data_IF_208457563429
#
_entry.id   IF_208457563429
#
_cell.length_a   1.000
_cell.length_b   1.000
_cell.length_c   1.000
_cell.angle_alpha   90.00
_cell.angle_beta   90.00
_cell.angle_gamma   90.00
#
_symmetry.space_group_name_H-M   'P 1'
#
loop_
_entity.id
_entity.type
_entity.pdbx_description
1 polymer ?
#
# COMPACT_ATOMS: atom_id res chain seq x y z
N UNK A 1 -23.83 43.45 7.98
CA UNK A 1 -24.07 42.83 6.68
C UNK A 1 -22.91 42.80 6.58
N UNK A 2 -21.78 43.68 6.89
CA UNK A 2 -20.38 43.15 6.29
C UNK A 2 -19.38 42.71 7.28
N UNK A 3 -19.67 42.65 8.46
CA UNK A 3 -19.03 41.70 9.42
C UNK A 3 -19.56 40.33 9.33
N UNK A 4 -20.64 39.84 8.94
CA UNK A 4 -21.42 38.34 8.42
C UNK A 4 -20.26 37.75 7.65
N UNK A 5 -20.13 38.64 6.35
CA UNK A 5 -19.57 38.38 5.44
C UNK A 5 -18.18 37.76 5.66
N UNK A 6 -17.69 38.64 6.60
CA UNK A 6 -16.12 38.02 6.90
C UNK A 6 -16.06 37.06 8.08
N UNK A 7 -17.24 36.49 9.02
CA UNK A 7 -17.13 35.28 9.61
C UNK A 7 -17.34 34.17 8.69
N UNK A 8 -18.20 33.82 7.50
CA UNK A 8 -18.83 33.08 6.62
C UNK A 8 -17.13 32.62 5.84
N UNK A 9 -16.20 34.15 5.53
CA UNK A 9 -15.05 33.59 5.29
C UNK A 9 -14.10 33.03 5.34
N UNK A 10 -14.06 33.10 6.97
CA UNK A 10 -13.39 32.59 7.98
C UNK A 10 -13.58 30.96 7.88
N UNK A 11 -14.52 30.42 7.61
CA UNK A 11 -15.00 29.06 7.85
C UNK A 11 -15.09 27.95 6.55
N UNK A 12 -14.63 29.08 5.50
CA UNK A 12 -13.69 28.28 4.12
C UNK A 12 -12.70 27.62 4.00
N UNK A 13 -12.15 28.10 4.42
CA UNK A 13 -10.64 27.71 4.73
C UNK A 13 -10.44 25.88 5.07
N UNK A 14 -11.35 25.56 5.03
CA UNK A 14 -11.24 23.97 4.95
C UNK A 14 -10.08 23.59 4.05
N UNK A 15 -8.74 22.84 4.34
CA UNK A 15 -8.06 22.31 3.52
C UNK A 15 -8.84 21.45 2.99
N UNK A 16 -9.36 21.67 1.30
CA UNK A 16 -9.52 20.30 0.29
C UNK A 16 -7.67 19.83 0.37
N UNK A 17 -7.15 19.31 1.32
CA UNK A 17 -5.91 18.71 0.90
C UNK A 17 -6.45 17.24 0.82
N UNK A 18 -6.73 16.79 -0.53
CA UNK A 18 -6.81 15.76 -1.12
C UNK A 18 -6.05 15.05 -1.14
N UNK A 19 -6.03 14.01 -0.26
CA UNK A 19 -5.31 12.87 0.42
C UNK A 19 -4.47 11.94 -0.98
N UNK A 20 -3.68 11.95 -1.95
CA UNK A 20 -3.42 11.06 -2.81
C UNK A 20 -2.02 10.91 -2.53
N UNK A 21 -1.67 12.14 -1.35
CA UNK A 21 -0.20 12.12 -1.95
C UNK A 21 0.48 11.03 -0.87
N UNK A 22 -0.56 10.28 -0.05
CA UNK A 22 -0.43 8.61 0.88
C UNK A 22 0.04 7.52 -0.08
N UNK A 23 0.14 7.54 -1.11
CA UNK A 23 0.25 6.06 -2.16
C UNK A 23 1.46 5.90 -2.14
N UNK A 24 1.87 4.55 -1.43
CA UNK A 24 3.21 3.59 -1.55
C UNK A 24 3.38 2.48 -2.36
N UNK A 25 3.87 2.69 -3.49
CA UNK A 25 4.19 1.98 -4.73
C UNK A 25 5.48 0.98 -4.66
N UNK A 26 5.16 -0.58 -4.64
CA UNK A 26 5.96 -1.50 -4.16
C UNK A 26 5.69 -2.49 -5.79
N UNK A 27 7.13 -2.50 -6.57
CA UNK A 27 7.18 -3.20 -7.71
C UNK A 27 8.05 -4.19 -7.54
N UNK A 28 7.33 -5.75 -7.65
CA UNK A 28 8.27 -7.05 -7.87
C UNK A 28 8.29 -7.42 -8.99
N UNK A 29 9.56 -7.47 -9.40
CA UNK A 29 9.56 -8.16 -10.79
C UNK A 29 11.37 -8.88 -11.13
N UNK A 30 11.07 -10.07 -11.32
CA UNK A 30 12.17 -11.00 -11.48
C UNK A 30 13.65 -10.72 -12.07
N UNK A 31 13.95 -9.22 -12.21
CA UNK A 31 14.88 -8.22 -12.66
C UNK A 31 16.33 -8.86 -12.44
N UNK A 32 16.82 -9.63 -13.67
CA UNK A 32 17.52 -10.99 -13.45
C UNK A 32 19.24 -9.91 -13.57
N UNK A 33 19.15 -8.98 -12.15
CA UNK A 33 20.54 -7.88 -12.05
C UNK A 33 20.74 -8.44 -10.88
N UNK A 34 21.54 -9.13 -10.08
CA UNK A 34 22.28 -9.31 -9.09
C UNK A 34 21.08 -9.57 -7.82
N UNK A 35 20.90 -10.64 -7.74
CA UNK A 35 21.12 -11.96 -6.17
C UNK A 35 20.85 -11.16 -4.93
N UNK A 36 19.76 -10.50 -5.46
CA UNK A 36 18.81 -10.30 -3.36
C UNK A 36 17.20 -10.49 -4.11
N UNK A 37 16.98 -11.43 -3.39
CA UNK A 37 15.36 -11.88 -3.36
C UNK A 37 14.71 -10.88 -3.70
N UNK A 38 13.62 -10.71 -5.04
CA UNK A 38 12.65 -9.66 -5.09
C UNK A 38 11.32 -9.51 -3.47
N UNK A 39 11.63 -9.99 -2.92
CA UNK A 39 10.36 -10.55 -1.61
C UNK A 39 11.00 -9.58 -1.04
N UNK A 40 12.24 -9.55 -0.45
CA UNK A 40 13.23 -9.01 0.72
C UNK A 40 13.27 -7.48 0.11
N UNK A 41 13.58 -6.89 -1.18
CA UNK A 41 13.75 -5.84 -1.99
C UNK A 41 12.23 -5.30 -1.63
N UNK A 42 11.35 -6.11 -1.91
CA UNK A 42 9.49 -5.69 -1.62
C UNK A 42 9.39 -5.07 -0.09
N UNK A 43 9.79 -6.86 0.96
CA UNK A 43 9.55 -6.06 2.20
C UNK A 43 10.20 -4.35 2.72
N UNK A 44 12.09 -4.53 2.26
CA UNK A 44 12.43 -3.26 2.53
C UNK A 44 11.57 -1.74 1.68
N UNK A 45 11.19 -1.93 0.84
CA UNK A 45 10.11 -0.50 0.34
C UNK A 45 8.74 -0.49 1.25
N UNK A 46 8.38 -1.67 1.79
CA UNK A 46 7.33 -1.42 2.40
C UNK A 46 7.45 -0.94 3.97
N UNK A 47 8.91 -0.91 4.03
CA UNK A 47 9.12 -0.69 5.54
C UNK A 47 9.28 0.89 5.19
N UNK A 48 9.38 1.43 3.84
CA UNK A 48 9.63 2.81 3.72
C UNK A 48 8.09 3.63 4.19
N UNK A 49 6.94 3.02 3.81
CA UNK A 49 5.67 3.40 3.99
C UNK A 49 5.15 3.90 5.49
N UNK A 50 4.60 4.77 5.47
CA UNK A 50 4.27 5.61 6.26
C UNK A 50 2.96 4.94 6.53
N UNK A 51 2.11 4.65 8.01
CA UNK A 51 0.79 4.31 8.46
C UNK A 51 -0.15 4.70 7.94
N UNK A 52 -0.73 3.49 7.25
CA UNK A 52 -2.15 4.68 6.93
C UNK A 52 -2.33 5.20 5.09
N UNK A 53 -1.03 4.85 4.61
CA UNK A 53 -0.38 4.87 3.20
C UNK A 53 -1.35 3.71 2.69
N UNK A 54 -1.51 3.84 0.93
CA UNK A 54 -1.77 3.26 0.10
C UNK A 54 -1.02 2.48 -0.44
N UNK A 55 -0.47 1.28 0.38
CA UNK A 55 0.28 0.43 -0.30
C UNK A 55 0.20 -0.22 -1.45
N UNK A 56 0.33 0.30 -2.67
CA UNK A 56 -0.08 -0.71 -3.70
C UNK A 56 1.19 -1.83 -4.34
N UNK A 57 0.89 -2.91 -4.39
CA UNK A 57 1.94 -3.96 -4.80
C UNK A 57 1.96 -4.33 -6.36
N UNK A 58 2.56 -4.21 -7.44
CA UNK A 58 2.55 -4.88 -8.49
C UNK A 58 3.48 -6.15 -8.64
N UNK A 59 2.97 -7.31 -8.44
CA UNK A 59 4.13 -8.27 -9.45
C UNK A 59 3.75 -8.24 -11.02
N UNK A 60 4.92 -8.29 -11.42
CA UNK A 60 5.52 -9.43 -12.63
C UNK A 60 6.01 -10.72 -12.73
N UNK A 61 5.97 -11.56 -11.74
CA UNK A 61 6.11 -12.96 -11.70
C UNK A 61 5.23 -13.84 -11.90
N UNK A 62 5.65 -14.89 -12.32
CA UNK A 62 4.67 -15.90 -12.52
C UNK A 62 3.35 -16.04 -11.02
N UNK A 63 2.47 -16.51 -11.94
CA UNK A 63 1.26 -16.54 -11.22
C UNK A 63 0.80 -17.18 -10.06
N UNK A 64 1.32 -18.34 -9.52
CA UNK A 64 1.66 -19.09 -8.54
C UNK A 64 2.51 -18.20 -7.25
N UNK A 65 3.29 -17.72 -8.07
CA UNK A 65 4.48 -16.76 -7.18
C UNK A 65 3.99 -15.42 -6.98
N UNK A 66 3.47 -14.69 -7.68
CA UNK A 66 2.69 -13.72 -7.37
C UNK A 66 1.50 -13.71 -6.23
N UNK A 67 0.60 -15.17 -6.26
CA UNK A 67 0.11 -14.73 -5.28
C UNK A 67 0.15 -15.61 -3.83
N UNK A 68 1.57 -16.25 -3.75
CA UNK A 68 1.94 -16.46 -2.15
C UNK A 68 2.40 -14.98 -1.71
N UNK A 69 3.54 -13.90 -2.51
CA UNK A 69 3.60 -12.93 -2.21
C UNK A 69 3.22 -12.22 -1.90
N UNK A 70 1.98 -11.79 -2.75
CA UNK A 70 0.88 -10.92 -2.79
C UNK A 70 0.01 -11.26 -1.32
N UNK A 71 -0.16 -12.68 -1.36
CA UNK A 71 -1.25 -13.11 -0.07
C UNK A 71 -0.38 -13.13 1.67
N UNK A 72 0.86 -13.24 1.34
CA UNK A 72 1.33 -13.11 2.53
C UNK A 72 1.82 -11.75 3.09
N UNK A 73 2.36 -10.93 1.78
CA UNK A 73 2.34 -9.01 2.31
C UNK A 73 0.86 -8.81 2.44
N UNK A 74 -0.61 -8.96 2.55
CA UNK A 74 -2.07 -8.84 2.70
C UNK A 74 -1.77 -9.26 3.95
N UNK A 75 -1.45 -10.28 4.42
CA UNK A 75 -1.34 -10.77 5.91
C UNK A 75 -0.62 -10.05 6.59
N UNK A 76 0.33 -9.58 6.09
CA UNK A 76 1.29 -8.79 6.86
C UNK A 76 1.26 -7.35 7.39
N UNK A 77 1.09 -6.74 6.01
CA UNK A 77 0.78 -5.08 6.08
C UNK A 77 -0.56 -4.52 5.89
N UNK A 78 -1.45 -4.83 5.62
CA UNK A 78 -2.61 -4.63 4.95
C UNK A 78 -3.89 -4.38 5.74
N UNK A 79 -4.18 -3.63 6.13
CA UNK A 79 -5.91 -3.85 7.09
C UNK A 79 -6.63 -3.89 6.03
N UNK A 80 -7.09 -5.52 6.38
CA UNK A 80 -8.18 -6.66 5.94
C UNK A 80 -8.98 -5.42 5.63
N UNK A 81 -9.99 -4.66 6.36
CA UNK A 81 -10.73 -4.12 6.39
C UNK A 81 -11.16 -3.03 5.05
N UNK A 82 -9.85 -2.09 4.74
CA UNK A 82 -9.71 -1.46 3.80
C UNK A 82 -9.14 -2.28 2.57
N UNK A 83 -8.92 -3.17 2.34
CA UNK A 83 -8.56 -3.77 1.27
C UNK A 83 -9.17 -3.99 -0.32
N UNK A 84 -8.14 -3.88 -1.37
CA UNK A 84 -8.88 -3.70 -2.55
C UNK A 84 -7.80 -4.66 -3.03
N UNK A 85 -8.22 -5.86 -3.30
CA UNK A 85 -7.49 -7.11 -4.16
C UNK A 85 -7.99 -6.47 -5.60
N UNK A 86 -7.16 -6.14 -6.66
CA UNK A 86 -7.51 -5.96 -7.87
C UNK A 86 -6.77 -6.67 -8.93
N UNK A 87 -7.28 -7.65 -9.70
CA UNK A 87 -7.03 -8.46 -10.74
C UNK A 87 -5.70 -9.20 -10.62
N UNK A 88 -5.50 -10.51 -10.04
CA UNK A 88 -4.46 -11.52 -10.16
C UNK A 88 -5.00 -11.67 -11.88
N UNK A 89 -3.90 -11.71 -13.00
CA UNK A 89 -3.63 -12.37 -13.84
C UNK A 89 -3.04 -12.66 -14.58
N UNK A 90 -2.68 -13.51 -15.50
CA UNK A 90 -1.54 -14.32 -16.15
C UNK A 90 -0.52 -13.48 -16.44
N UNK A 91 -0.49 -11.65 -16.66
CA UNK A 91 0.52 -11.14 -17.09
C UNK A 91 0.64 -10.02 -16.27
N UNK A 92 0.37 -9.82 -14.86
CA UNK A 92 0.37 -8.83 -14.08
C UNK A 92 -0.84 -9.33 -12.65
N UNK A 93 0.16 -9.20 -11.34
CA UNK A 93 -1.37 -8.84 -10.29
C UNK A 93 -0.87 -7.59 -9.67
N UNK A 94 -1.62 -7.15 -9.05
CA UNK A 94 -2.24 -5.88 -8.60
C UNK A 94 -2.78 -5.81 -6.86
N UNK A 95 -2.36 -5.32 -5.96
CA UNK A 95 -2.82 -5.56 -4.83
C UNK A 95 -3.07 -3.51 -4.23
N UNK A 96 -3.95 -3.36 -3.84
CA UNK A 96 -3.67 -2.03 -3.21
C UNK A 96 -4.50 -1.83 -1.42
N UNK A 97 -4.25 -1.62 -0.66
CA UNK A 97 -4.88 -1.99 0.73
C UNK A 97 -3.78 -0.66 1.32
N UNK A 98 -4.42 -0.45 2.27
CA UNK A 98 -4.56 0.95 3.96
C UNK A 98 -3.24 -0.04 4.44
N UNK A 99 -2.62 0.68 4.49
CA UNK A 99 -1.09 0.16 5.34
C UNK A 99 -1.05 -0.03 6.93
N UNK A 100 -0.50 -0.92 7.42
CA UNK A 100 -0.47 -0.79 8.63
C UNK A 100 0.44 -0.48 9.40
N UNK A 101 1.57 -0.03 9.14
CA UNK A 101 2.80 0.56 9.52
C UNK A 101 3.68 -0.16 9.99
N UNK A 102 3.49 -1.23 11.02
CA UNK A 102 4.36 -2.23 11.24
C UNK A 102 3.70 -3.76 10.85
N UNK A 103 4.42 -4.81 10.18
CA UNK A 103 4.60 -5.96 9.79
C UNK A 103 3.62 -6.83 11.19
N UNK A 104 2.69 -7.37 11.13
CA UNK A 104 2.08 -7.93 12.27
C UNK A 104 2.75 -9.33 12.62
N UNK A 105 3.12 -9.19 14.14
CA UNK A 105 3.93 -10.51 14.56
C UNK A 105 3.62 -12.15 14.17
N UNK A 106 4.10 -12.61 13.93
CA UNK A 106 3.67 -13.71 13.22
C UNK A 106 3.28 -14.13 14.61
N UNK A 107 1.52 -15.18 14.44
CA UNK A 107 1.62 -16.23 15.84
C UNK A 107 2.45 -17.02 15.65
N UNK A 108 3.47 -17.31 16.75
CA UNK A 108 4.34 -18.16 17.17
C UNK A 108 3.05 -19.70 17.49
N UNK A 109 2.99 -20.18 16.59
CA UNK A 109 2.66 -21.62 16.35
C UNK A 109 3.34 -22.44 17.57
N UNK A 110 3.17 -22.39 19.06
CA UNK A 110 3.91 -23.12 19.94
C UNK A 110 2.92 -24.57 19.71
#
# INVERSE_FOLDING_TARGET
>A
MKMLIAIFVMFLSFNLSAEFDNKCSVLITLRFQNNENAYVDALDKINQCNKYDILSVTSFLELSVSKVYITDLIQTYCMFNHEIVTLLDEKTSNLSCVHRGKARVERKFN
#
